data_IF_954233000206
#
_entry.id   IF_954233000206
#
_cell.length_a   1.000
_cell.length_b   1.000
_cell.length_c   1.000
_cell.angle_alpha   90.00
_cell.angle_beta   90.00
_cell.angle_gamma   90.00
#
_symmetry.space_group_name_H-M   'P 1'
#
loop_
_entity.id
_entity.type
_entity.pdbx_description
1 polymer ?
#
# COMPACT_ATOMS: atom_id res chain seq x y z
N UNK A 1 27.40 -3.97 23.03
CA UNK A 1 26.71 -4.46 24.24
C UNK A 1 25.65 -5.41 24.43
N UNK A 2 25.65 -6.41 24.70
CA UNK A 2 24.79 -7.63 24.38
C UNK A 2 23.75 -7.74 25.92
N UNK A 3 22.18 -7.44 25.26
CA UNK A 3 21.59 -7.86 26.45
C UNK A 3 21.28 -8.99 26.48
N UNK A 4 20.65 -9.43 27.89
CA UNK A 4 20.66 -10.71 28.97
C UNK A 4 20.78 -10.96 29.74
N UNK A 5 20.82 -12.32 30.62
CA UNK A 5 21.44 -12.89 31.82
C UNK A 5 22.14 -13.47 31.50
N UNK A 6 23.48 -12.67 32.19
CA UNK A 6 24.79 -13.62 32.31
C UNK A 6 25.30 -13.75 33.73
N UNK A 7 25.96 -14.78 34.17
CA UNK A 7 26.39 -15.08 35.32
C UNK A 7 27.87 -14.72 35.68
N UNK A 8 27.89 -13.65 36.76
CA UNK A 8 29.08 -13.70 37.23
C UNK A 8 29.29 -14.56 38.70
N UNK A 9 30.64 -14.97 38.80
CA UNK A 9 31.14 -16.05 39.49
C UNK A 9 32.56 -15.27 39.67
N UNK A 10 32.31 -15.17 41.59
CA UNK A 10 33.28 -14.62 41.80
C UNK A 10 34.54 -16.26 42.49
N UNK A 11 36.02 -16.52 42.84
CA UNK A 11 36.41 -17.84 42.58
C UNK A 11 37.43 -17.37 43.90
N UNK A 12 37.79 -17.99 44.70
CA UNK A 12 38.54 -17.56 45.83
C UNK A 12 40.38 -18.12 45.21
N UNK A 13 41.44 -17.45 45.26
CA UNK A 13 42.39 -17.77 44.50
C UNK A 13 43.09 -19.16 45.26
N UNK A 14 42.67 -19.68 46.84
CA UNK A 14 43.62 -20.49 47.77
C UNK A 14 42.84 -21.63 47.37
N UNK A 15 41.51 -21.69 47.27
CA UNK A 15 40.87 -23.16 47.01
C UNK A 15 39.60 -23.51 46.28
N UNK A 16 39.77 -22.52 45.34
CA UNK A 16 38.91 -22.55 44.11
C UNK A 16 36.76 -22.52 44.66
N UNK A 17 36.99 -22.29 45.97
CA UNK A 17 35.35 -22.03 46.63
C UNK A 17 34.82 -20.84 45.52
N UNK A 18 33.40 -21.35 44.71
CA UNK A 18 33.35 -19.73 44.04
C UNK A 18 31.54 -20.14 44.20
N UNK A 19 31.07 -18.73 43.91
CA UNK A 19 29.56 -18.61 44.38
C UNK A 19 29.65 -17.59 42.87
N UNK A 20 28.13 -17.91 42.54
CA UNK A 20 27.82 -16.89 41.06
C UNK A 20 26.42 -16.56 41.07
N UNK A 21 26.17 -15.80 40.59
CA UNK A 21 25.09 -14.70 40.36
C UNK A 21 24.58 -14.26 39.67
N UNK A 22 23.59 -14.31 38.54
CA UNK A 22 22.48 -13.82 37.64
C UNK A 22 22.62 -12.45 37.52
N UNK A 23 23.08 -11.47 36.68
CA UNK A 23 23.11 -10.09 36.70
C UNK A 23 22.32 -9.90 34.87
N UNK A 24 21.03 -9.72 35.12
CA UNK A 24 20.54 -9.26 33.96
C UNK A 24 20.93 -7.48 33.29
N UNK A 25 21.17 -7.88 31.46
CA UNK A 25 21.12 -6.24 31.15
C UNK A 25 20.07 -6.65 30.16
N UNK A 26 19.44 -5.60 29.98
CA UNK A 26 18.56 -4.78 29.46
C UNK A 26 18.59 -3.92 28.15
N UNK A 27 17.85 -4.22 27.10
CA UNK A 27 17.63 -3.26 26.11
C UNK A 27 17.75 -1.75 26.62
N UNK A 28 18.20 -0.98 25.83
CA UNK A 28 18.16 0.79 26.03
C UNK A 28 17.04 0.98 25.77
N UNK A 29 15.94 1.02 26.23
CA UNK A 29 14.38 1.95 25.82
C UNK A 29 14.58 3.58 25.72
N UNK A 30 15.44 4.19 26.16
CA UNK A 30 15.78 5.64 25.73
C UNK A 30 16.64 6.12 24.68
N UNK A 31 16.98 5.13 23.84
CA UNK A 31 17.93 5.34 23.03
C UNK A 31 17.21 4.67 21.96
N UNK A 32 16.32 3.73 22.01
CA UNK A 32 15.96 2.87 21.29
C UNK A 32 15.53 3.51 19.65
N UNK A 33 15.63 3.27 18.54
CA UNK A 33 15.51 3.25 16.83
C UNK A 33 14.09 2.33 16.79
N UNK A 34 13.33 2.82 15.45
CA UNK A 34 12.29 2.13 15.04
C UNK A 34 12.81 2.06 13.33
N UNK A 35 12.41 1.31 12.78
CA UNK A 35 12.50 0.67 11.23
C UNK A 35 11.09 0.16 11.18
N UNK A 36 10.21 0.68 9.95
CA UNK A 36 8.69 0.37 9.56
C UNK A 36 9.09 -0.19 8.15
N UNK A 37 8.43 -0.85 7.76
CA UNK A 37 8.24 -1.76 6.39
C UNK A 37 6.53 -2.50 6.48
N UNK A 38 6.71 -2.18 5.22
CA UNK A 38 5.38 -2.90 4.53
C UNK A 38 5.25 -4.12 4.13
N UNK A 39 4.07 -5.34 4.16
CA UNK A 39 4.07 -6.11 3.37
C UNK A 39 4.27 -5.98 2.12
N UNK A 40 3.22 -5.49 1.32
CA UNK A 40 2.93 -4.59 0.33
C UNK A 40 3.26 -3.23 0.23
N UNK A 41 3.71 -2.45 -1.33
CA UNK A 41 3.93 -1.37 -1.25
C UNK A 41 2.67 -0.85 -2.12
N UNK A 42 1.34 -1.61 -2.47
CA UNK A 42 -0.01 -1.14 -2.98
C UNK A 42 -0.53 -2.35 -2.88
N UNK A 43 -2.15 -1.66 -2.44
CA UNK A 43 -3.13 -2.40 -1.81
C UNK A 43 -4.59 -1.63 -2.89
N UNK A 44 -5.60 -2.42 -2.82
CA UNK A 44 -6.66 -2.01 -3.50
C UNK A 44 -7.45 -1.35 -2.67
N UNK A 45 -8.25 -0.16 -2.98
CA UNK A 45 -8.92 0.93 -2.29
C UNK A 45 -10.84 0.44 -2.53
N UNK A 46 -10.38 -0.92 -2.11
CA UNK A 46 -11.97 -1.57 -1.82
C UNK A 46 -11.99 -1.45 -0.17
N UNK A 47 -11.36 -1.25 0.53
CA UNK A 47 -11.58 -0.77 1.81
C UNK A 47 -11.07 -2.16 2.55
N UNK A 48 -10.62 -3.62 2.17
CA UNK A 48 -10.95 -4.64 2.81
C UNK A 48 -9.89 -5.25 2.28
N UNK A 49 -8.77 -4.93 0.85
CA UNK A 49 -7.56 -5.29 0.60
C UNK A 49 -6.82 -4.45 1.68
N UNK A 50 -5.74 -4.90 2.26
CA UNK A 50 -4.63 -4.21 3.81
C UNK A 50 -3.34 -5.05 3.36
N UNK A 51 -2.46 -3.83 3.71
CA UNK A 51 -0.64 -4.17 3.90
C UNK A 51 -0.58 -4.22 5.41
N UNK A 52 0.25 -5.05 6.15
CA UNK A 52 0.84 -4.91 7.83
C UNK A 52 1.77 -4.43 7.33
N UNK A 53 2.25 -2.88 8.30
CA UNK A 53 3.09 -2.52 8.89
C UNK A 53 3.44 -3.09 9.53
N UNK A 54 4.84 -3.60 10.09
CA UNK A 54 5.74 -3.90 11.17
C UNK A 54 6.88 -2.92 11.43
N UNK A 55 7.12 -2.75 12.41
CA UNK A 55 8.10 -2.19 12.98
C UNK A 55 8.70 -2.70 14.01
N UNK A 56 9.70 -2.62 13.85
CA UNK A 56 11.17 -3.18 14.20
C UNK A 56 12.00 -2.26 15.13
N UNK A 57 12.27 -2.79 16.57
CA UNK A 57 12.68 -1.71 17.77
C UNK A 57 13.72 -2.13 18.45
N UNK A 58 15.10 -1.76 18.15
CA UNK A 58 16.21 -1.88 18.52
C UNK A 58 16.69 -0.92 19.18
N UNK A 59 17.61 -1.17 19.91
CA UNK A 59 18.73 -0.41 20.42
C UNK A 59 20.06 0.26 19.76
N UNK A 60 20.64 0.73 19.56
CA UNK A 60 22.22 1.37 19.33
C UNK A 60 23.21 0.21 19.45
N UNK A 61 22.90 -0.52 19.69
CA UNK A 61 24.01 -2.08 19.63
C UNK A 61 23.53 -3.34 19.44
N UNK A 62 22.32 -3.22 18.91
CA UNK A 62 21.37 -4.30 18.12
C UNK A 62 20.14 -5.09 19.07
N UNK A 63 20.13 -4.60 20.15
CA UNK A 63 19.53 -5.41 21.10
C UNK A 63 17.64 -5.06 20.86
N UNK A 64 17.46 -6.15 20.75
CA UNK A 64 15.59 -5.92 20.27
C UNK A 64 15.26 -5.69 21.58
N UNK A 65 13.98 -4.59 21.36
CA UNK A 65 13.34 -3.99 22.34
C UNK A 65 12.25 -4.26 22.48
N UNK A 66 11.64 -4.73 23.69
CA UNK A 66 10.42 -5.54 23.96
C UNK A 66 9.35 -4.95 24.97
N UNK A 67 8.80 -5.01 24.87
CA UNK A 67 7.32 -4.45 25.43
C UNK A 67 7.20 -3.12 25.32
N UNK A 68 7.85 -2.28 24.67
CA UNK A 68 7.62 -0.85 24.06
C UNK A 68 6.82 -0.70 22.88
N UNK A 69 5.67 0.36 23.37
CA UNK A 69 4.79 0.84 23.06
C UNK A 69 4.81 1.68 21.57
N UNK A 70 4.42 1.41 20.44
CA UNK A 70 4.90 1.89 19.17
C UNK A 70 3.92 2.07 18.78
N UNK A 71 2.95 3.86 18.24
CA UNK A 71 2.43 4.38 17.77
C UNK A 71 2.47 4.92 16.50
N UNK A 72 1.35 4.33 16.00
CA UNK A 72 1.11 3.86 14.46
C UNK A 72 -0.04 5.34 13.64
N UNK A 73 0.46 5.95 13.18
CA UNK A 73 -0.12 6.84 12.42
C UNK A 73 -0.53 6.95 10.84
N UNK A 74 -0.99 7.87 10.00
CA UNK A 74 -1.53 7.70 8.46
C UNK A 74 -1.60 9.33 8.46
N UNK A 75 -1.30 9.81 7.57
CA UNK A 75 -1.50 11.24 6.90
C UNK A 75 -2.77 11.48 6.60
N UNK A 76 -3.81 10.46 6.27
CA UNK A 76 -5.12 10.72 5.60
C UNK A 76 -6.33 10.22 6.69
N UNK A 77 -6.98 10.60 7.04
CA UNK A 77 -8.43 10.28 7.89
C UNK A 77 -8.90 8.98 7.21
N UNK A 78 -8.75 8.72 5.96
CA UNK A 78 -9.44 8.26 4.60
C UNK A 78 -8.93 6.83 4.99
N UNK A 79 -7.75 6.32 5.50
CA UNK A 79 -6.98 4.92 5.67
C UNK A 79 -7.37 4.69 7.29
N UNK A 80 -7.38 3.52 7.27
CA UNK A 80 -7.87 2.71 8.63
C UNK A 80 -6.25 2.00 8.89
N UNK A 81 -5.95 2.00 10.13
CA UNK A 81 -5.22 0.86 11.14
C UNK A 81 -6.27 0.28 11.84
N UNK A 82 -5.58 -0.89 12.29
CA UNK A 82 -6.07 -2.42 12.70
C UNK A 82 -6.54 -1.73 14.36
N UNK A 83 -5.20 -0.85 14.77
CA UNK A 83 -5.06 0.02 15.99
C UNK A 83 -3.89 1.04 16.07
N UNK A 84 -4.38 1.86 17.02
CA UNK A 84 -2.87 3.31 16.62
C UNK A 84 -1.90 3.03 17.62
N UNK A 85 -1.80 1.83 18.50
CA UNK A 85 -0.59 1.37 19.53
C UNK A 85 -0.71 -0.20 19.29
N UNK A 86 0.90 -0.72 19.18
CA UNK A 86 0.99 -2.16 19.26
C UNK A 86 2.31 -1.89 20.43
N UNK A 87 2.48 -3.77 20.96
CA UNK A 87 3.65 -3.50 21.80
C UNK A 87 4.30 -4.19 21.26
N UNK A 88 5.81 -3.76 21.24
CA UNK A 88 6.83 -4.47 20.70
C UNK A 88 6.78 -6.14 21.29
N UNK A 89 6.93 -7.07 20.59
CA UNK A 89 7.08 -8.78 21.36
C UNK A 89 8.53 -9.03 21.64
N UNK A 90 8.28 -10.06 21.67
CA UNK A 90 10.32 -10.89 22.15
C UNK A 90 11.62 -10.79 21.50
N UNK A 91 10.42 -10.37 19.94
CA UNK A 91 11.47 -10.06 19.28
C UNK A 91 12.08 -8.63 18.99
N UNK A 92 11.64 -7.83 19.21
CA UNK A 92 11.52 -6.18 19.09
C UNK A 92 10.50 -5.69 18.11
N UNK A 93 9.19 -6.87 17.66
CA UNK A 93 8.19 -6.53 16.83
C UNK A 93 7.17 -5.91 17.19
N UNK A 94 6.52 -4.74 16.64
CA UNK A 94 4.75 -4.21 16.68
C UNK A 94 4.31 -4.34 15.31
N UNK A 95 2.67 -5.22 15.17
CA UNK A 95 2.44 -4.54 13.98
C UNK A 95 1.03 -4.59 13.99
N UNK A 96 0.43 -3.75 12.96
CA UNK A 96 -0.79 -3.26 12.62
C UNK A 96 -1.02 -3.52 11.12
N UNK A 97 -2.27 -3.51 10.67
CA UNK A 97 -2.71 -3.50 9.40
C UNK A 97 -3.27 -2.16 9.05
N UNK A 98 -2.95 -2.00 8.09
CA UNK A 98 -3.61 -0.41 7.07
C UNK A 98 -4.48 -1.22 5.95
N UNK A 99 -5.51 -0.44 5.53
CA UNK A 99 -6.28 -0.52 4.30
C UNK A 99 -6.64 1.07 4.33
N UNK A 100 -7.49 1.53 3.13
CA UNK A 100 -8.29 2.32 2.51
C UNK A 100 -9.22 2.40 1.58
N UNK A 101 -9.76 3.76 0.87
CA UNK A 101 -10.64 3.23 -0.44
C UNK A 101 -10.41 4.94 -0.87
N UNK A 102 -9.60 5.77 -0.41
CA UNK A 102 -9.07 6.76 -1.07
C UNK A 102 -7.99 6.78 -1.87
N UNK A 103 -8.09 6.75 -3.06
CA UNK A 103 -6.64 6.15 -4.41
C UNK A 103 -5.60 7.51 -3.46
N UNK A 104 -4.42 7.31 -4.12
CA UNK A 104 -3.22 7.74 -4.20
C UNK A 104 -1.78 6.83 -3.22
N UNK A 105 -0.74 7.91 -3.32
CA UNK A 105 0.30 7.38 -2.35
C UNK A 105 -0.62 7.98 -0.55
N UNK A 106 -0.23 7.17 0.48
CA UNK A 106 -0.59 7.82 1.66
C UNK A 106 1.06 6.85 2.44
N UNK A 107 1.42 7.81 3.36
CA UNK A 107 2.22 7.61 4.60
C UNK A 107 1.68 7.35 5.82
N UNK A 108 2.48 6.26 6.14
CA UNK A 108 2.10 5.52 7.68
C UNK A 108 3.66 5.88 8.19
N UNK A 109 3.01 6.06 9.33
CA UNK A 109 4.28 6.49 10.28
C UNK A 109 4.55 5.49 11.57
N UNK A 110 5.44 4.98 11.93
CA UNK A 110 5.51 4.40 13.42
C UNK A 110 6.28 5.38 14.30
N UNK A 111 5.90 5.69 15.53
CA UNK A 111 6.32 6.40 17.02
C UNK A 111 7.16 6.38 17.78
N UNK A 112 8.30 5.99 18.04
CA UNK A 112 8.14 5.56 19.72
C UNK A 112 8.18 6.25 20.77
N UNK A 113 7.96 6.19 22.17
CA UNK A 113 7.99 7.01 23.30
C UNK A 113 9.10 8.10 23.33
N UNK A 114 10.67 7.73 22.50
CA UNK A 114 11.24 8.68 22.90
C UNK A 114 11.15 10.09 21.70
N UNK A 115 10.51 9.81 20.81
CA UNK A 115 10.10 10.51 19.82
C UNK A 115 10.88 10.17 18.47
N UNK A 116 11.53 9.02 18.61
CA UNK A 116 12.27 8.54 17.32
C UNK A 116 10.48 7.70 16.53
N UNK A 117 11.13 8.07 15.26
CA UNK A 117 10.38 7.65 13.93
C UNK A 117 10.52 6.79 13.02
N UNK A 118 9.93 5.98 11.84
CA UNK A 118 10.15 6.14 10.81
C UNK A 118 8.32 5.84 9.98
N UNK A 119 8.92 6.05 8.65
CA UNK A 119 7.96 6.42 7.87
C UNK A 119 7.97 5.71 6.59
N UNK A 120 6.41 4.96 6.13
CA UNK A 120 6.57 4.21 4.61
C UNK A 120 5.34 4.80 4.06
N UNK A 121 5.72 4.64 2.67
CA UNK A 121 4.34 4.98 1.88
C UNK A 121 3.58 3.37 0.91
N UNK A 122 2.01 3.89 0.86
CA UNK A 122 1.11 2.97 0.58
C UNK A 122 0.78 3.25 -0.49
N UNK A 123 0.73 2.92 -1.65
CA UNK A 123 0.17 3.06 -2.63
C UNK A 123 -1.71 2.33 -2.73
N UNK A 124 -2.78 3.16 -2.85
CA UNK A 124 -3.88 2.71 -2.59
C UNK A 124 -4.60 2.83 -4.26
N UNK A 125 -4.57 1.58 -5.08
CA UNK A 125 -4.80 1.42 -6.73
C UNK A 125 -6.06 1.08 -6.49
N UNK A 126 -6.77 1.37 -7.72
CA UNK A 126 -8.08 0.56 -8.15
C UNK A 126 -8.24 -0.20 -8.57
N UNK A 127 -9.00 -1.57 -8.56
CA UNK A 127 -8.87 -2.86 -8.28
C UNK A 127 -9.11 -3.39 -10.44
N UNK A 128 -8.15 -3.16 -11.28
CA UNK A 128 -8.46 -3.03 -12.79
C UNK A 128 -8.45 -4.21 -12.99
N UNK A 129 -8.47 -5.52 -11.98
CA UNK A 129 -8.69 -6.90 -13.02
C UNK A 129 -10.35 -7.03 -12.87
N UNK A 130 -11.14 -6.51 -11.75
CA UNK A 130 -12.30 -6.48 -11.84
C UNK A 130 -12.90 -5.48 -12.55
N UNK A 131 -12.22 -4.63 -13.17
CA UNK A 131 -12.93 -3.00 -13.64
C UNK A 131 -14.09 -3.55 -14.73
N UNK A 132 -14.72 -2.77 -14.98
CA UNK A 132 -15.98 -2.73 -15.87
C UNK A 132 -16.01 -1.44 -17.06
N UNK A 133 -16.59 -1.83 -17.97
CA UNK A 133 -16.38 -1.08 -19.55
C UNK A 133 -17.83 -0.62 -19.36
N UNK A 134 -18.03 0.58 -19.55
CA UNK A 134 -19.40 1.14 -20.17
C UNK A 134 -19.11 2.00 -21.55
N UNK A 135 -19.85 1.73 -22.03
CA UNK A 135 -20.26 2.63 -23.69
C UNK A 135 -21.03 3.76 -23.85
N UNK A 136 -20.59 4.68 -23.80
CA UNK A 136 -21.44 6.39 -24.24
C UNK A 136 -20.71 6.31 -25.53
N UNK A 137 -22.10 6.54 -25.98
CA UNK A 137 -22.35 7.79 -27.52
C UNK A 137 -23.68 8.52 -27.78
N UNK A 138 -22.44 9.62 -27.87
CA UNK A 138 -23.81 11.03 -27.73
C UNK A 138 -24.78 11.15 -28.42
N UNK A 139 -24.58 10.71 -29.77
CA UNK A 139 -25.14 11.09 -31.19
C UNK A 139 -25.98 9.33 -31.57
N UNK A 140 -27.17 9.11 -31.73
CA UNK A 140 -27.59 7.92 -31.99
C UNK A 140 -27.63 7.79 -33.65
N UNK A 141 -27.24 9.17 -34.07
CA UNK A 141 -27.80 9.49 -36.11
C UNK A 141 -26.45 10.20 -36.28
N UNK A 142 -25.90 9.53 -37.24
CA UNK A 142 -25.08 10.33 -38.38
C UNK A 142 -25.09 10.20 -39.49
N UNK A 143 -24.71 11.51 -40.19
CA UNK A 143 -25.29 11.59 -41.62
C UNK A 143 -24.19 10.68 -42.45
N UNK A 144 -24.35 9.50 -43.42
CA UNK A 144 -23.18 8.80 -43.94
C UNK A 144 -22.70 9.78 -45.51
N UNK A 145 -21.64 11.07 -44.82
CA UNK A 145 -21.19 11.72 -45.90
C UNK A 145 -19.92 11.97 -46.31
N UNK A 146 -19.39 10.73 -45.65
CA UNK A 146 -17.73 10.69 -45.00
C UNK A 146 -17.05 12.01 -44.56
N UNK A 147 -18.03 12.82 -43.94
CA UNK A 147 -17.26 13.85 -43.44
C UNK A 147 -17.83 14.17 -41.72
N UNK A 148 -19.00 13.53 -41.43
CA UNK A 148 -20.05 13.78 -40.12
C UNK A 148 -18.92 12.93 -39.89
N UNK A 149 -18.99 12.72 -37.77
CA UNK A 149 -18.26 11.84 -36.78
C UNK A 149 -19.14 11.95 -35.36
N UNK A 150 -18.98 10.85 -35.17
CA UNK A 150 -19.31 10.78 -33.30
C UNK A 150 -18.20 10.16 -33.11
N UNK A 151 -17.93 10.75 -31.57
CA UNK A 151 -16.90 10.69 -30.56
C UNK A 151 -17.55 9.32 -29.61
N UNK A 152 -16.88 8.26 -29.80
CA UNK A 152 -17.09 7.06 -28.21
C UNK A 152 -16.50 7.39 -27.47
N UNK A 153 -17.14 7.73 -26.42
CA UNK A 153 -16.24 7.58 -24.81
C UNK A 153 -16.84 5.98 -24.24
N UNK A 154 -15.65 5.29 -24.08
CA UNK A 154 -15.93 3.99 -23.06
C UNK A 154 -15.15 4.72 -21.51
N UNK A 155 -15.86 4.61 -20.88
CA UNK A 155 -15.55 4.70 -18.84
C UNK A 155 -15.46 3.12 -18.37
N UNK A 156 -13.97 2.99 -17.96
CA UNK A 156 -13.45 2.21 -17.21
C UNK A 156 -13.44 2.52 -15.93
N UNK A 157 -14.10 1.85 -14.91
CA UNK A 157 -14.47 1.61 -13.52
C UNK A 157 -13.90 0.34 -12.97
N UNK A 158 -13.52 1.05 -11.49
CA UNK A 158 -13.38 -0.91 -10.64
C UNK A 158 -14.77 -0.75 -10.21
N UNK A 159 -15.16 -1.98 -9.06
CA UNK A 159 -16.54 -2.34 -8.22
C UNK A 159 -16.64 -1.25 -7.55
N UNK A 160 -15.51 -0.40 -6.86
CA UNK A 160 -15.84 0.49 -6.02
C UNK A 160 -16.49 1.65 -6.39
N UNK A 161 -16.19 1.96 -7.95
CA UNK A 161 -16.53 3.64 -8.72
C UNK A 161 -15.68 4.00 -8.85
N UNK A 162 -14.09 3.32 -8.48
CA UNK A 162 -13.19 4.41 -9.06
C UNK A 162 -12.92 3.91 -10.40
N UNK A 163 -12.11 5.54 -11.51
CA UNK A 163 -11.71 4.79 -12.56
C UNK A 163 -10.73 4.28 -13.06
N UNK A 164 -10.45 3.62 -13.79
CA UNK A 164 -9.30 2.99 -13.96
C UNK A 164 -8.68 3.56 -15.32
N UNK A 165 -7.27 4.02 -15.05
CA UNK A 165 -6.23 4.77 -16.18
C UNK A 165 -5.21 3.09 -16.72
N UNK A 166 -5.02 3.97 -17.67
CA UNK A 166 -3.92 2.65 -18.56
C UNK A 166 -4.21 1.20 -19.12
N UNK A 167 -6.08 1.32 -18.87
CA UNK A 167 -6.24 0.15 -19.84
C UNK A 167 -6.77 0.38 -21.12
N UNK A 168 -6.25 -0.92 -22.06
CA UNK A 168 -6.29 -0.36 -23.12
C UNK A 168 -8.02 -0.81 -23.78
N UNK A 169 -8.65 -0.17 -24.27
CA UNK A 169 -9.95 -0.97 -24.32
C UNK A 169 -10.31 -1.04 -25.87
N UNK A 170 -10.97 -1.50 -26.79
CA UNK A 170 -10.67 -2.14 -28.39
C UNK A 170 -12.67 -1.79 -28.80
N UNK A 171 -12.51 -0.78 -29.34
CA UNK A 171 -14.20 -0.71 -29.82
C UNK A 171 -14.11 -1.04 -31.42
N UNK A 172 -15.27 -2.31 -31.42
CA UNK A 172 -15.32 -3.17 -32.56
C UNK A 172 -17.02 -2.67 -33.49
N UNK A 173 -16.85 -2.60 -34.52
CA UNK A 173 -17.57 -2.68 -35.20
C UNK A 173 -18.46 -4.45 -35.94
N UNK A 174 -19.56 -4.48 -35.73
CA UNK A 174 -20.57 -5.41 -36.39
C UNK A 174 -19.27 -5.85 -38.25
N UNK A 175 -18.95 -7.09 -38.89
CA UNK A 175 -18.05 -7.28 -39.49
C UNK A 175 -18.87 -6.95 -41.00
N UNK A 176 -19.47 -7.02 -40.94
CA UNK A 176 -20.60 -6.89 -41.73
C UNK A 176 -21.13 -5.48 -42.33
N UNK A 177 -21.11 -4.83 -41.43
CA UNK A 177 -20.86 -3.15 -41.47
C UNK A 177 -19.45 -2.44 -41.69
N UNK A 178 -18.56 -2.94 -41.05
CA UNK A 178 -17.21 -2.24 -40.55
C UNK A 178 -16.44 -1.86 -41.81
N UNK A 179 -16.13 -2.50 -43.09
CA UNK A 179 -16.27 -1.79 -44.42
C UNK A 179 -16.99 -0.69 -44.87
N UNK A 180 -18.16 -0.02 -43.77
CA UNK A 180 -18.70 1.31 -44.62
C UNK A 180 -18.20 2.29 -43.81
N UNK A 181 -17.20 1.94 -42.74
CA UNK A 181 -16.88 3.21 -41.50
C UNK A 181 -15.80 2.93 -41.41
N UNK A 182 -15.37 4.28 -40.49
CA UNK A 182 -13.99 3.84 -40.25
C UNK A 182 -13.45 4.40 -38.30
N UNK A 183 -12.94 3.65 -37.76
CA UNK A 183 -12.65 3.69 -36.16
C UNK A 183 -11.04 4.35 -36.15
N UNK A 184 -11.08 5.66 -35.62
CA UNK A 184 -9.94 6.52 -35.24
C UNK A 184 -8.93 4.77 -34.44
N UNK A 185 -7.45 5.09 -35.01
CA UNK A 185 -6.40 3.92 -34.09
C UNK A 185 -6.90 3.15 -34.07
N UNK A 186 -7.78 2.44 -35.62
CA UNK A 186 -8.45 1.22 -35.47
C UNK A 186 -8.85 0.34 -34.49
N UNK A 187 -9.94 1.69 -33.90
CA UNK A 187 -10.70 1.22 -32.34
C UNK A 187 -9.81 1.19 -31.12
N UNK A 188 -8.59 1.25 -31.10
CA UNK A 188 -7.67 1.24 -29.82
C UNK A 188 -7.52 2.51 -29.11
N UNK A 189 -8.03 2.56 -27.56
CA UNK A 189 -7.45 3.82 -27.00
C UNK A 189 -7.45 3.46 -25.69
N UNK A 190 -6.47 4.15 -25.01
CA UNK A 190 -6.09 3.80 -23.90
C UNK A 190 -6.74 4.34 -22.86
N UNK A 191 -7.41 4.43 -21.21
CA UNK A 191 -8.00 4.85 -20.54
C UNK A 191 -7.56 6.52 -19.70
N UNK A 192 -7.36 7.35 -19.58
CA UNK A 192 -6.94 8.12 -19.06
C UNK A 192 -6.98 8.32 -17.47
N UNK A 193 -6.75 9.53 -16.91
CA UNK A 193 -6.42 9.34 -15.29
C UNK A 193 -8.19 9.49 -15.25
N UNK A 194 -9.09 10.02 -15.75
CA UNK A 194 -10.81 9.38 -15.31
C UNK A 194 -11.25 8.33 -15.84
N UNK A 195 -10.46 7.40 -16.10
CA UNK A 195 -10.86 6.50 -16.53
C UNK A 195 -11.53 6.29 -17.90
N UNK A 196 -11.60 7.32 -18.99
CA UNK A 196 -11.94 7.37 -20.00
C UNK A 196 -11.32 7.47 -21.15
N UNK A 197 -11.54 6.20 -22.36
CA UNK A 197 -11.06 5.87 -23.69
C UNK A 197 -11.98 6.42 -24.79
N UNK A 198 -11.32 7.42 -25.62
CA UNK A 198 -11.91 8.04 -26.92
C UNK A 198 -11.22 7.44 -28.35
N UNK A 199 -12.48 7.10 -29.11
CA UNK A 199 -12.63 6.89 -30.56
C UNK A 199 -13.30 7.38 -31.23
N UNK A 200 -12.97 8.46 -32.25
CA UNK A 200 -14.06 9.08 -33.55
C UNK A 200 -14.30 7.77 -34.12
N UNK A 201 -15.68 7.87 -34.80
CA UNK A 201 -15.85 7.20 -35.66
C UNK A 201 -16.89 7.97 -36.58
N UNK A 202 -16.50 7.58 -37.97
CA UNK A 202 -16.86 7.92 -39.09
C UNK A 202 -17.52 7.63 -39.87
N UNK A 203 -18.19 7.65 -40.79
CA UNK A 203 -18.89 6.92 -42.20
C UNK A 203 -19.66 7.83 -42.72
#
# INVERSE_FOLDING_TARGET
KKAGTHTVTATLGNNNASDAQPVTFVADKDSAVVVLQTSKAEIIGNGVDETTLTATVKDPFDNVVKDLPVTFSTDSADTQLSQSTSNTNDSGVAEVTLKGTVLGVHTAEATLPNGNNDTKTVNIAPDASNAQVTLNIPAQQVVTNNSDSVQLTATVKDPSNHPVAGITVNFTMPQDVAANFTLENNGIAITQANGEAHVTLKG
#
